data_IF_577517648006
#
_entry.id   IF_577517648006
#
_cell.length_a   1.000
_cell.length_b   1.000
_cell.length_c   1.000
_cell.angle_alpha   90.00
_cell.angle_beta   90.00
_cell.angle_gamma   90.00
#
_symmetry.space_group_name_H-M   'P 1'
#
loop_
_entity.id
_entity.type
_entity.pdbx_description
1 polymer ?
#
# COMPACT_ATOMS: atom_id res chain seq x y z
N UNK A 1 9.07 19.29 -11.02
CA UNK A 1 8.19 19.47 -10.45
C UNK A 1 7.48 21.18 -10.34
N UNK A 2 6.44 21.29 -10.26
CA UNK A 2 5.77 22.63 -10.04
C UNK A 2 5.48 23.07 -8.34
N UNK A 3 5.21 24.09 -8.76
CA UNK A 3 5.16 24.84 -7.56
C UNK A 3 3.56 25.24 -6.82
N UNK A 4 3.44 25.41 -5.27
CA UNK A 4 2.19 25.61 -4.89
C UNK A 4 2.08 27.13 -5.59
N UNK A 5 0.57 26.98 -5.11
CA UNK A 5 0.02 28.37 -6.42
C UNK A 5 0.57 28.59 -7.56
N UNK A 6 0.53 27.27 -8.63
CA UNK A 6 0.85 27.04 -10.22
C UNK A 6 -0.63 27.21 -10.37
N UNK A 7 -0.74 27.73 -11.10
CA UNK A 7 -2.24 27.71 -11.74
C UNK A 7 -2.18 26.18 -13.03
N UNK A 8 -3.32 25.31 -12.82
CA UNK A 8 -3.27 24.18 -13.97
C UNK A 8 -4.54 24.81 -14.78
N UNK A 9 -4.09 24.91 -16.08
CA UNK A 9 -5.42 24.59 -16.93
C UNK A 9 -5.68 23.45 -17.47
N UNK A 10 -6.91 22.98 -17.44
CA UNK A 10 -7.95 21.67 -17.99
C UNK A 10 -8.08 22.39 -19.34
N UNK A 11 -8.04 21.30 -20.50
CA UNK A 11 -8.97 21.73 -21.98
C UNK A 11 -9.91 20.03 -21.15
N UNK A 12 -11.05 21.01 -21.94
CA UNK A 12 -12.26 19.46 -21.30
C UNK A 12 -12.07 18.81 -23.49
N UNK A 13 -12.00 17.64 -22.96
CA UNK A 13 -11.84 16.66 -24.40
C UNK A 13 -13.61 17.17 -25.07
N UNK A 14 -13.71 16.80 -26.64
CA UNK A 14 -14.46 17.10 -27.59
C UNK A 14 -15.91 16.62 -26.97
N UNK A 15 -16.73 17.28 -26.56
CA UNK A 15 -18.23 16.95 -26.30
C UNK A 15 -19.16 17.48 -27.43
N UNK A 16 -19.79 16.76 -28.49
CA UNK A 16 -20.40 17.07 -29.74
C UNK A 16 -21.51 18.78 -29.38
N UNK A 17 -21.58 19.39 -28.56
CA UNK A 17 -22.70 20.20 -28.22
C UNK A 17 -22.12 21.48 -28.15
N UNK A 18 -20.94 22.00 -28.25
CA UNK A 18 -20.00 23.59 -29.17
C UNK A 18 -20.25 24.51 -27.91
N UNK A 19 -20.94 24.44 -26.71
CA UNK A 19 -21.11 25.49 -26.04
C UNK A 19 -19.85 26.00 -24.59
N UNK A 20 -19.91 27.09 -24.54
CA UNK A 20 -18.34 28.25 -24.48
C UNK A 20 -18.18 27.87 -22.41
N UNK A 21 -16.69 27.60 -22.68
CA UNK A 21 -15.48 28.16 -21.54
C UNK A 21 -16.26 27.97 -20.15
N UNK A 22 -15.39 27.32 -19.31
CA UNK A 22 -15.02 28.20 -18.28
C UNK A 22 -13.26 27.48 -18.00
N UNK A 23 -12.68 28.48 -18.34
CA UNK A 23 -11.14 28.04 -18.00
C UNK A 23 -11.16 28.05 -16.34
N UNK A 24 -10.96 26.79 -15.74
CA UNK A 24 -10.70 26.66 -14.18
C UNK A 24 -9.71 27.12 -14.15
N UNK A 25 -8.73 28.10 -13.92
CA UNK A 25 -7.40 28.10 -13.16
C UNK A 25 -7.55 27.72 -11.81
N UNK A 26 -6.86 26.29 -11.41
CA UNK A 26 -6.95 26.06 -10.31
C UNK A 26 -5.45 25.86 -9.30
N UNK A 27 -5.05 27.02 -8.61
CA UNK A 27 -3.95 27.04 -8.15
C UNK A 27 -3.65 25.72 -7.54
N UNK A 28 -2.68 25.02 -7.53
CA UNK A 28 -1.99 23.71 -6.61
C UNK A 28 -2.01 24.00 -5.34
N UNK A 29 -2.14 23.59 -4.53
CA UNK A 29 -2.17 23.99 -2.62
C UNK A 29 -0.61 23.34 -2.47
N UNK A 30 0.00 22.87 -3.11
CA UNK A 30 1.37 22.58 -3.01
C UNK A 30 2.42 21.98 -4.04
N UNK A 31 3.46 22.28 -3.46
CA UNK A 31 4.46 21.42 -4.79
C UNK A 31 4.21 20.26 -4.88
N UNK A 32 3.88 19.88 -6.49
CA UNK A 32 3.50 18.51 -6.85
C UNK A 32 4.79 18.28 -8.10
N UNK A 33 5.02 16.77 -7.99
CA UNK A 33 5.53 16.17 -9.19
C UNK A 33 5.39 15.97 -10.00
N UNK A 34 5.31 15.94 -11.24
CA UNK A 34 4.58 15.66 -13.04
C UNK A 34 5.89 15.20 -13.72
N UNK A 35 4.34 13.95 -14.65
CA UNK A 35 5.12 13.75 -15.83
C UNK A 35 4.79 14.54 -17.22
N UNK A 36 5.95 14.72 -18.04
CA UNK A 36 5.53 14.92 -18.93
C UNK A 36 4.72 14.11 -19.73
N UNK A 37 3.90 14.68 -20.61
CA UNK A 37 2.87 14.03 -21.54
C UNK A 37 3.04 14.20 -22.83
N UNK A 38 3.69 15.56 -23.42
CA UNK A 38 4.20 15.78 -24.49
C UNK A 38 5.76 16.52 -24.63
N UNK A 39 6.55 16.24 -25.26
CA UNK A 39 7.79 17.00 -25.38
C UNK A 39 7.19 17.35 -27.21
N UNK A 40 6.16 18.00 -27.74
CA UNK A 40 5.99 18.68 -28.63
C UNK A 40 6.46 19.88 -29.02
N UNK A 41 7.52 20.45 -29.60
CA UNK A 41 7.90 21.52 -29.51
C UNK A 41 7.43 22.73 -30.38
N UNK A 42 6.15 22.16 -30.82
CA UNK A 42 5.34 23.44 -31.97
C UNK A 42 4.84 23.99 -31.22
N UNK A 43 3.63 24.10 -30.19
CA UNK A 43 2.83 24.64 -29.99
C UNK A 43 2.76 26.23 -29.02
N UNK A 44 2.61 27.06 -30.18
CA UNK A 44 2.56 28.61 -30.00
C UNK A 44 2.18 29.14 -29.31
N UNK A 45 1.78 28.55 -27.46
CA UNK A 45 1.14 29.43 -26.93
C UNK A 45 1.80 28.92 -25.19
N UNK A 46 2.97 28.82 -25.10
CA UNK A 46 4.36 28.65 -24.18
C UNK A 46 3.18 27.75 -23.05
N UNK A 47 2.35 26.88 -23.20
CA UNK A 47 1.87 25.97 -22.30
C UNK A 47 2.45 24.66 -22.71
N UNK A 48 2.71 23.66 -21.59
CA UNK A 48 3.03 22.25 -21.95
C UNK A 48 1.73 21.29 -20.80
N UNK A 49 2.03 20.36 -21.60
CA UNK A 49 0.58 19.37 -21.36
C UNK A 49 1.47 18.13 -20.26
N UNK A 50 0.94 18.18 -19.16
CA UNK A 50 1.52 17.73 -17.84
C UNK A 50 0.44 16.73 -17.21
N UNK A 51 0.66 15.02 -16.76
CA UNK A 51 0.12 14.82 -15.75
C UNK A 51 -0.04 14.61 -14.35
N UNK A 52 -0.58 14.63 -13.20
CA UNK A 52 -0.67 15.47 -11.74
C UNK A 52 -1.50 14.44 -11.01
N UNK A 53 -0.62 14.05 -10.22
CA UNK A 53 -0.98 13.38 -9.19
C UNK A 53 -2.55 14.15 -8.90
N UNK A 54 -3.74 13.47 -8.28
CA UNK A 54 -5.19 14.17 -8.07
C UNK A 54 -5.69 14.84 -8.72
N UNK A 55 -5.08 15.46 -9.98
CA UNK A 55 -5.62 16.42 -10.91
C UNK A 55 -5.52 15.93 -12.54
N UNK A 56 -5.12 14.68 -13.02
CA UNK A 56 -5.44 14.12 -14.35
C UNK A 56 -4.37 14.53 -15.39
N UNK A 57 -4.87 14.76 -16.24
CA UNK A 57 -4.17 15.26 -17.86
C UNK A 57 -4.43 17.19 -17.57
N UNK A 58 -3.31 18.10 -17.03
CA UNK A 58 -3.63 19.13 -17.60
C UNK A 58 -2.66 19.76 -18.55
N UNK A 59 -2.53 21.57 -18.15
CA UNK A 59 -1.49 22.16 -19.09
C UNK A 59 -0.97 23.26 -18.17
N UNK A 60 0.39 23.75 -17.89
CA UNK A 60 0.86 24.36 -17.49
C UNK A 60 1.93 25.83 -18.22
N UNK A 61 1.98 26.79 -17.97
CA UNK A 61 3.06 27.51 -18.47
C UNK A 61 4.29 26.67 -18.49
N UNK A 62 4.89 26.91 -19.60
CA UNK A 62 6.50 26.45 -19.81
C UNK A 62 7.34 27.17 -18.84
N UNK A 63 6.93 28.31 -18.50
CA UNK A 63 7.79 29.13 -17.35
C UNK A 63 8.17 28.53 -15.89
N UNK A 64 6.97 27.58 -15.74
CA UNK A 64 7.10 27.33 -14.32
C UNK A 64 7.47 26.11 -14.44
N UNK A 65 7.90 25.41 -15.39
CA UNK A 65 8.61 23.79 -15.53
C UNK A 65 9.85 24.44 -15.20
N UNK A 66 10.37 23.96 -13.67
CA UNK A 66 12.12 23.77 -12.90
C UNK A 66 12.25 22.23 -13.82
N UNK A 67 13.12 22.79 -14.66
CA UNK A 67 14.16 21.30 -15.00
C UNK A 67 14.43 20.18 -13.66
N UNK A 68 14.20 19.37 -14.12
CA UNK A 68 13.86 18.05 -12.72
C UNK A 68 15.71 17.47 -13.54
N UNK A 69 16.89 17.85 -13.33
CA UNK A 69 17.88 16.82 -13.53
C UNK A 69 17.61 15.85 -13.01
N UNK A 70 18.42 14.42 -14.14
CA UNK A 70 18.44 12.83 -13.15
C UNK A 70 18.62 12.42 -11.92
N UNK A 71 18.94 13.35 -10.81
CA UNK A 71 19.43 13.12 -9.77
C UNK A 71 17.90 12.49 -8.77
N UNK A 72 18.05 11.08 -8.85
CA UNK A 72 17.70 10.18 -8.35
C UNK A 72 17.25 10.20 -6.88
N UNK A 73 15.93 10.55 -6.60
CA UNK A 73 14.78 10.67 -5.33
C UNK A 73 15.16 11.21 -4.12
N UNK A 74 15.95 12.14 -4.22
CA UNK A 74 16.53 12.79 -2.93
C UNK A 74 16.30 14.04 -2.79
N UNK A 75 15.61 14.65 -3.94
CA UNK A 75 14.69 16.39 -3.93
C UNK A 75 13.87 16.77 -2.41
N UNK A 76 14.83 17.44 -1.45
CA UNK A 76 13.74 17.59 -0.77
C UNK A 76 12.61 17.87 -0.62
N UNK A 77 11.62 16.91 -0.12
CA UNK A 77 10.43 16.73 -0.81
C UNK A 77 9.56 17.41 0.79
N UNK A 78 9.66 18.88 0.59
CA UNK A 78 9.07 19.62 1.03
C UNK A 78 7.09 20.16 0.61
N UNK A 79 6.70 19.11 -0.29
CA UNK A 79 5.75 19.32 -0.66
C UNK A 79 4.73 18.41 0.51
N UNK A 80 3.79 19.25 0.80
CA UNK A 80 2.61 18.59 1.24
C UNK A 80 1.67 17.25 0.43
N UNK A 81 2.11 16.54 1.73
CA UNK A 81 1.64 14.88 0.73
C UNK A 81 0.28 14.99 0.55
N UNK A 82 -0.04 14.74 -0.84
CA UNK A 82 -1.33 15.02 -1.80
C UNK A 82 -2.59 14.06 -1.32
N UNK A 83 -1.99 13.13 -1.11
CA UNK A 83 -2.48 11.92 -0.99
C UNK A 83 -1.77 10.63 -0.28
N UNK A 84 -2.69 10.42 1.05
CA UNK A 84 -2.00 9.30 2.07
C UNK A 84 -3.17 8.22 2.02
N UNK A 85 -4.21 8.13 1.96
CA UNK A 85 -4.70 6.78 1.55
C UNK A 85 -5.78 6.46 -0.07
N UNK A 86 -5.34 5.38 -0.60
CA UNK A 86 -6.24 5.33 -1.73
C UNK A 86 -6.99 4.08 -1.67
N UNK A 87 -8.00 4.17 -1.69
CA UNK A 87 -9.13 2.62 -2.11
C UNK A 87 -9.63 3.38 -3.62
N UNK A 88 -9.39 2.18 -4.32
CA UNK A 88 -9.60 1.68 -5.42
C UNK A 88 -10.06 0.55 -5.70
N UNK A 89 -11.52 0.29 -6.82
CA UNK A 89 -11.54 -0.29 -7.76
C UNK A 89 -11.85 -1.12 -8.94
N UNK A 90 -11.17 -1.32 -9.51
CA UNK A 90 -11.12 -1.35 -10.86
C UNK A 90 -10.62 -2.42 -11.66
N UNK A 91 -10.75 -2.05 -12.54
CA UNK A 91 -10.82 -3.88 -14.21
C UNK A 91 -9.89 -3.66 -15.23
N UNK A 92 -8.82 -3.51 -14.69
CA UNK A 92 -7.50 -3.11 -14.93
C UNK A 92 -6.18 -4.41 -15.60
N UNK A 93 -5.48 -4.29 -16.16
CA UNK A 93 -4.06 -4.66 -16.03
C UNK A 93 -3.00 -4.58 -15.34
N UNK A 94 -1.96 -5.25 -14.92
CA UNK A 94 -0.90 -4.63 -13.28
C UNK A 94 0.06 -3.36 -14.20
N UNK A 95 -0.46 -3.04 -15.22
CA UNK A 95 0.80 -2.31 -15.82
C UNK A 95 -0.24 -0.99 -15.60
N UNK A 96 -1.30 -0.21 -15.71
CA UNK A 96 -2.25 0.76 -15.51
C UNK A 96 -2.15 0.75 -14.12
N UNK A 97 -1.97 -0.23 -13.20
CA UNK A 97 -1.66 0.35 -11.56
C UNK A 97 0.07 0.49 -11.69
N UNK A 98 0.77 -0.15 -11.85
CA UNK A 98 2.24 0.86 -11.86
C UNK A 98 2.17 2.03 -12.19
N UNK A 99 1.33 2.36 -13.58
CA UNK A 99 1.31 3.88 -14.22
C UNK A 99 0.51 4.66 -12.87
N UNK A 100 -0.13 4.50 -12.56
CA UNK A 100 -0.90 4.60 -11.45
C UNK A 100 -0.20 5.06 -9.96
N UNK A 101 0.30 4.10 -9.41
CA UNK A 101 1.31 3.85 -8.05
C UNK A 101 2.18 5.03 -8.75
N UNK A 102 3.02 5.08 -9.82
CA UNK A 102 3.67 6.13 -10.17
C UNK A 102 3.93 7.62 -9.81
N UNK A 103 2.81 7.86 -10.30
CA UNK A 103 2.24 9.22 -9.44
C UNK A 103 2.33 9.51 -8.68
N UNK A 104 1.06 8.95 -8.12
CA UNK A 104 -0.01 8.98 -6.28
C UNK A 104 1.00 8.09 -5.49
N UNK A 105 1.94 6.93 -5.57
CA UNK A 105 2.39 6.02 -4.43
C UNK A 105 3.29 6.69 -3.46
N UNK A 106 3.77 7.39 -4.01
CA UNK A 106 5.06 8.26 -2.47
C UNK A 106 4.62 8.40 -1.61
N UNK A 107 3.41 9.08 -1.85
CA UNK A 107 3.04 9.96 -0.26
C UNK A 107 2.19 8.70 0.27
N UNK A 108 1.63 7.85 -0.67
CA UNK A 108 0.74 6.23 0.48
C UNK A 108 1.12 6.17 1.25
N UNK A 109 -0.05 5.54 2.21
CA UNK A 109 0.55 5.37 4.07
C UNK A 109 -0.85 4.07 4.27
N UNK A 110 -1.79 4.30 3.06
CA UNK A 110 -2.56 3.23 3.18
C UNK A 110 -3.21 3.03 1.78
N UNK A 111 -3.39 1.83 1.33
CA UNK A 111 -3.68 0.92 -0.05
C UNK A 111 -4.47 -0.07 0.23
N UNK A 112 -5.45 0.35 -0.45
CA UNK A 112 -7.04 -0.47 -0.98
C UNK A 112 -7.04 -0.84 -2.42
N UNK A 113 -7.20 -1.92 -2.56
CA UNK A 113 -7.31 -2.46 -4.38
C UNK A 113 -8.20 -3.65 -4.12
N UNK A 114 -9.16 -3.58 -5.18
CA UNK A 114 -10.46 -4.16 -5.24
C UNK A 114 -10.29 -4.81 -6.76
N UNK A 115 -9.92 -5.99 -7.57
CA UNK A 115 -10.37 -5.79 -9.21
C UNK A 115 -10.70 -7.35 -8.97
N UNK A 116 -11.28 -7.77 -9.96
CA UNK A 116 -11.85 -9.00 -9.98
C UNK A 116 -11.31 -9.94 -11.63
N UNK A 117 -10.12 -9.57 -12.01
CA UNK A 117 -9.33 -10.22 -13.33
C UNK A 117 -8.27 -10.57 -12.76
N UNK A 118 -7.77 -11.40 -13.27
CA UNK A 118 -6.33 -12.47 -12.59
C UNK A 118 -4.91 -11.40 -12.91
N UNK A 119 -4.87 -10.30 -11.98
CA UNK A 119 -3.16 -10.02 -12.36
C UNK A 119 -2.38 -10.74 -11.79
N UNK A 120 -1.14 -10.36 -12.20
CA UNK A 120 0.11 -11.01 -11.96
C UNK A 120 0.32 -10.58 -10.62
N UNK A 121 0.42 -11.48 -9.48
CA UNK A 121 0.76 -11.10 -8.11
C UNK A 121 2.27 -10.47 -7.99
N UNK A 122 2.86 -10.79 -8.88
CA UNK A 122 4.48 -10.64 -8.70
C UNK A 122 4.56 -9.15 -9.36
N UNK A 123 3.82 -8.85 -10.46
CA UNK A 123 4.15 -7.54 -10.88
C UNK A 123 2.93 -6.50 -9.77
N UNK A 124 2.13 -7.27 -9.36
CA UNK A 124 1.32 -6.03 -8.40
C UNK A 124 1.84 -5.74 -7.34
N UNK A 125 2.49 -6.73 -6.47
CA UNK A 125 3.76 -6.22 -5.34
C UNK A 125 4.71 -5.59 -5.75
N UNK A 126 5.47 -6.29 -6.63
CA UNK A 126 6.83 -5.17 -7.49
C UNK A 126 6.03 -3.39 -7.88
N UNK A 127 5.08 -3.31 -8.08
CA UNK A 127 4.53 -1.99 -8.72
C UNK A 127 4.78 -1.28 -6.82
N UNK A 128 3.55 -2.25 -5.72
CA UNK A 128 3.58 -1.23 -4.64
C UNK A 128 4.50 -1.01 -3.99
N UNK A 129 5.56 -2.05 -3.80
CA UNK A 129 6.65 -1.83 -3.01
C UNK A 129 7.99 -1.05 -3.96
N UNK A 130 8.00 -0.59 -4.98
CA UNK A 130 8.75 0.48 -6.10
C UNK A 130 8.40 1.68 -5.45
N UNK A 131 6.64 1.58 -5.93
CA UNK A 131 6.21 2.92 -6.13
C UNK A 131 5.76 3.56 -4.45
N UNK A 132 5.42 2.58 -3.25
CA UNK A 132 4.73 2.92 -1.99
C UNK A 132 5.80 3.35 -0.69
N UNK A 133 6.85 3.65 -1.14
CA UNK A 133 7.97 3.35 0.32
C UNK A 133 7.37 3.84 1.78
N UNK A 134 6.66 4.67 1.54
CA UNK A 134 5.73 4.73 2.63
C UNK A 134 4.39 4.00 3.59
N UNK A 135 4.66 3.31 2.68
CA UNK A 135 3.04 2.10 3.04
C UNK A 135 3.09 1.43 3.92
N UNK A 136 2.09 1.06 4.84
CA UNK A 136 1.72 1.15 6.09
C UNK A 136 0.75 0.05 6.02
N UNK A 137 -0.19 0.13 5.56
CA UNK A 137 -1.39 -0.27 5.69
C UNK A 137 -1.74 -1.03 3.94
N UNK A 138 -1.75 -2.24 3.46
CA UNK A 138 -2.74 -2.45 2.26
C UNK A 138 -3.88 -3.80 2.42
N UNK A 139 -4.78 -3.14 1.77
CA UNK A 139 -5.98 -4.27 1.81
C UNK A 139 -5.75 -4.66 0.09
N UNK A 140 -5.91 -6.22 0.23
CA UNK A 140 -6.30 -6.35 -1.35
C UNK A 140 -7.50 -7.22 -1.60
N UNK A 141 -8.18 -7.45 -2.36
CA UNK A 141 -9.65 -7.98 -2.53
C UNK A 141 -9.61 -8.68 -3.94
N UNK A 142 -8.93 -9.94 -3.94
CA UNK A 142 -8.61 -10.60 -5.47
C UNK A 142 -9.97 -11.96 -5.39
N UNK A 143 -10.26 -12.23 -6.58
CA UNK A 143 -11.12 -13.48 -6.68
C UNK A 143 -9.89 -14.58 -6.20
N UNK A 144 -8.64 -14.53 -6.63
CA UNK A 144 -7.38 -15.37 -6.60
C UNK A 144 -6.23 -14.77 -6.49
N UNK A 145 -5.30 -15.24 -5.12
CA UNK A 145 -4.13 -14.34 -4.94
C UNK A 145 -2.94 -15.53 -4.41
N UNK A 146 -1.86 -15.61 -5.65
CA UNK A 146 -0.75 -16.79 -4.68
C UNK A 146 0.12 -16.08 -3.83
N UNK A 147 -0.45 -16.74 -2.69
CA UNK A 147 0.48 -16.05 -1.09
C UNK A 147 2.13 -16.41 -1.23
N UNK A 148 2.23 -17.56 -1.87
CA UNK A 148 3.74 -18.26 -1.67
C UNK A 148 4.56 -16.82 -2.71
N UNK A 149 4.27 -16.07 -4.33
CA UNK A 149 4.89 -15.21 -5.09
C UNK A 149 4.86 -14.04 -3.98
N UNK A 150 3.15 -13.42 -3.48
CA UNK A 150 3.25 -12.28 -2.83
C UNK A 150 4.73 -12.44 -1.63
N UNK A 151 4.68 -13.46 -1.16
CA UNK A 151 5.40 -13.69 -0.18
C UNK A 151 7.03 -13.43 -0.49
N UNK A 152 7.30 -13.85 -1.22
CA UNK A 152 8.47 -14.20 -2.15
C UNK A 152 8.71 -12.43 -2.74
N UNK A 153 8.16 -12.20 -3.81
CA UNK A 153 8.25 -10.49 -3.94
C UNK A 153 8.53 -9.70 -2.50
N UNK A 154 8.03 -10.11 -1.59
CA UNK A 154 7.66 -8.99 -0.88
C UNK A 154 9.29 -9.11 0.35
N UNK A 155 9.82 -10.56 0.54
CA UNK A 155 10.99 -10.74 1.17
C UNK A 155 12.35 -10.27 0.16
N UNK A 156 12.35 -10.75 -1.44
CA UNK A 156 12.94 -10.33 -1.98
C UNK A 156 13.36 -9.29 -2.91
N UNK A 157 12.37 -7.86 -2.59
CA UNK A 157 12.75 -6.82 -3.44
C UNK A 157 14.20 -6.19 -3.38
N UNK A 158 14.76 -5.80 -4.34
CA UNK A 158 16.21 -5.27 -3.41
C UNK A 158 16.10 -3.72 -4.24
N UNK A 159 16.61 -2.88 -3.41
CA UNK A 159 16.78 -1.37 -4.07
C UNK A 159 15.90 -0.49 -3.53
N UNK A 160 16.49 0.86 -3.15
CA UNK A 160 15.15 1.58 -2.77
C UNK A 160 14.87 1.57 -1.59
N UNK A 161 14.29 2.48 -0.89
CA UNK A 161 13.37 2.46 0.41
C UNK A 161 12.99 1.26 0.73
N UNK A 162 12.42 0.38 1.26
CA UNK A 162 11.28 -0.60 1.09
C UNK A 162 10.10 -0.25 1.87
N UNK A 163 9.26 -0.31 1.85
CA UNK A 163 8.22 0.05 2.75
C UNK A 163 8.05 -1.02 3.75
N UNK A 164 7.47 -0.60 4.79
CA UNK A 164 7.41 -1.58 6.25
C UNK A 164 5.86 -1.46 6.33
N UNK A 165 5.24 -2.33 5.11
CA UNK A 165 4.15 -3.11 5.63
C UNK A 165 3.36 -3.57 7.38
N UNK A 166 2.89 -2.81 8.02
CA UNK A 166 2.32 -3.00 9.42
C UNK A 166 1.18 -3.76 9.21
N UNK A 167 -0.03 -3.78 8.18
CA UNK A 167 -1.11 -4.51 8.57
C UNK A 167 -1.06 -4.85 7.13
N UNK A 168 -1.76 -5.81 6.56
CA UNK A 168 -2.61 -6.43 5.76
C UNK A 168 -3.23 -7.24 5.74
N UNK A 169 -4.70 -6.87 4.99
CA UNK A 169 -6.01 -7.55 4.58
C UNK A 169 -6.02 -8.17 3.25
N UNK A 170 -6.60 -9.11 3.43
CA UNK A 170 -6.46 -10.41 2.42
C UNK A 170 -7.74 -10.74 2.75
N UNK A 171 -8.99 -9.94 1.33
CA UNK A 171 -10.22 -9.53 1.67
C UNK A 171 -11.12 -10.34 0.83
N UNK A 172 -12.08 -11.38 0.84
CA UNK A 172 -12.93 -12.35 -0.29
C UNK A 172 -12.01 -13.03 -1.06
N UNK A 173 -11.05 -13.64 -0.92
CA UNK A 173 -10.62 -14.24 -1.14
C UNK A 173 -11.12 -15.69 -1.84
N UNK A 174 -11.14 -16.35 -2.99
CA UNK A 174 -11.64 -17.51 -3.41
C UNK A 174 -10.19 -18.25 -3.33
N UNK A 175 -8.85 -17.93 -3.78
CA UNK A 175 -7.82 -19.08 -3.71
C UNK A 175 -6.38 -18.37 -3.60
N UNK A 176 -5.87 -18.88 -2.71
CA UNK A 176 -4.96 -18.76 -1.77
C UNK A 176 -3.12 -19.22 -2.37
N UNK A 177 -3.48 -19.89 -3.84
CA UNK A 177 -2.42 -20.22 -4.16
C UNK A 177 -1.81 -22.11 -4.12
N UNK A 178 -1.46 -22.77 -4.38
CA UNK A 178 -1.04 -24.35 -4.31
C UNK A 178 -0.32 -24.98 -3.35
N UNK A 179 0.06 -23.95 -2.67
CA UNK A 179 0.38 -24.44 -1.31
C UNK A 179 -0.23 -24.26 -0.10
N UNK A 180 -1.87 -23.90 -0.62
CA UNK A 180 -2.44 -23.17 0.77
C UNK A 180 -2.10 -21.87 1.54
N UNK A 181 -1.15 -21.18 1.12
CA UNK A 181 -0.09 -20.31 1.85
C UNK A 181 0.37 -20.53 3.05
N UNK A 182 0.73 -22.47 3.33
CA UNK A 182 1.54 -22.99 3.96
C UNK A 182 3.02 -21.61 3.79
N UNK A 183 3.92 -21.72 3.48
CA UNK A 183 5.13 -21.07 3.25
C UNK A 183 4.84 -19.45 3.54
N UNK A 184 3.45 -18.75 3.25
CA UNK A 184 3.02 -17.19 3.72
C UNK A 184 3.40 -17.41 5.45
N UNK A 185 2.50 -18.33 5.70
CA UNK A 185 2.69 -18.44 7.42
C UNK A 185 3.98 -18.74 7.90
N UNK A 186 4.53 -19.80 7.60
CA UNK A 186 5.99 -20.38 8.00
C UNK A 186 6.99 -19.30 7.98
N UNK A 187 6.84 -18.01 6.50
CA UNK A 187 7.45 -16.67 6.73
C UNK A 187 7.04 -15.55 7.98
N UNK A 188 5.46 -15.79 8.48
CA UNK A 188 5.04 -15.30 9.06
C UNK A 188 5.80 -15.49 10.88
N UNK A 189 6.28 -16.64 10.86
CA UNK A 189 7.21 -17.11 11.51
C UNK A 189 8.52 -17.09 12.11
N UNK A 190 9.19 -16.85 10.98
CA UNK A 190 10.89 -16.59 11.25
C UNK A 190 11.28 -15.17 10.91
N UNK A 191 11.87 -15.00 12.25
CA UNK A 191 12.64 -13.96 12.84
C UNK A 191 13.01 -13.11 12.07
N UNK A 192 13.85 -13.76 11.03
CA UNK A 192 14.63 -12.73 9.91
C UNK A 192 13.84 -12.38 9.00
N UNK A 193 12.48 -12.96 8.62
CA UNK A 193 11.82 -12.40 7.65
C UNK A 193 11.69 -11.01 7.69
N UNK A 194 11.19 -10.15 6.89
CA UNK A 194 10.97 -8.69 6.67
C UNK A 194 9.47 -9.05 7.26
N UNK A 195 8.57 -10.04 6.72
CA UNK A 195 7.00 -10.27 6.87
C UNK A 195 6.68 -9.90 8.86
N UNK A 196 7.87 -11.18 9.33
CA UNK A 196 7.79 -11.00 10.99
C UNK A 196 8.29 -9.61 11.48
N UNK A 197 9.10 -9.14 10.75
CA UNK A 197 9.53 -7.65 11.23
C UNK A 197 8.78 -6.79 11.63
N UNK A 198 8.18 -6.44 10.65
CA UNK A 198 7.29 -5.28 10.35
C UNK A 198 5.70 -5.93 10.73
N UNK A 199 5.18 -6.93 10.21
CA UNK A 199 3.81 -7.15 10.18
C UNK A 199 3.30 -7.01 11.86
N UNK A 200 2.44 -6.28 12.04
CA UNK A 200 1.18 -6.22 13.34
C UNK A 200 0.18 -6.60 13.23
N UNK A 201 -0.30 -6.36 12.05
CA UNK A 201 -1.87 -7.22 11.86
C UNK A 201 -1.73 -7.83 10.57
N UNK A 202 -2.92 -8.99 10.47
CA UNK A 202 -2.53 -9.52 9.56
C UNK A 202 -4.34 -10.01 9.47
N UNK A 203 -5.59 -9.74 8.32
CA UNK A 203 -6.70 -10.53 8.21
C UNK A 203 -6.93 -10.72 6.98
N UNK A 204 -7.30 -12.21 7.21
CA UNK A 204 -7.35 -13.53 5.83
C UNK A 204 -8.92 -13.63 6.27
N UNK A 205 -9.16 -13.01 5.31
CA UNK A 205 -10.80 -13.63 5.21
C UNK A 205 -11.23 -14.25 3.23
N UNK A 206 -11.25 -15.44 3.86
CA UNK A 206 -11.28 -16.27 2.27
C UNK A 206 -12.79 -17.35 2.75
N UNK A 207 -13.51 -17.13 1.20
CA UNK A 207 -14.46 -18.06 0.96
C UNK A 207 -14.86 -18.92 0.21
N UNK A 208 -15.57 -19.96 0.23
CA UNK A 208 -15.51 -20.80 -0.67
C UNK A 208 -16.23 -22.37 0.07
N UNK A 209 -16.57 -23.02 -0.90
CA UNK A 209 -16.43 -24.67 0.06
C UNK A 209 -15.25 -25.68 -0.05
N UNK A 210 -14.35 -25.53 -0.87
CA UNK A 210 -13.14 -25.81 -1.34
C UNK A 210 -12.25 -25.85 -0.09
N UNK A 211 -11.53 -26.96 0.52
CA UNK A 211 -10.57 -26.48 1.35
C UNK A 211 -9.30 -25.83 0.64
N UNK A 212 -9.17 -24.57 0.62
CA UNK A 212 -8.19 -23.64 0.12
C UNK A 212 -7.12 -22.70 0.84
N UNK A 213 -7.98 -22.72 2.27
CA UNK A 213 -7.01 -22.92 3.44
C UNK A 213 -6.96 -24.30 4.47
N UNK A 214 -6.10 -25.05 4.15
CA UNK A 214 -6.18 -26.39 4.96
C UNK A 214 -5.92 -26.43 6.23
N UNK A 215 -5.67 -27.30 6.77
CA UNK A 215 -5.01 -28.04 8.05
C UNK A 215 -3.71 -27.56 8.15
N UNK A 216 -2.87 -27.91 6.94
CA UNK A 216 -1.48 -27.15 7.19
C UNK A 216 -1.95 -25.82 7.10
N UNK A 217 -2.45 -25.12 6.60
CA UNK A 217 -2.16 -23.76 6.54
C UNK A 217 -2.60 -23.21 8.26
N UNK A 218 -3.41 -23.63 8.83
CA UNK A 218 -3.75 -23.42 10.08
C UNK A 218 -2.57 -24.02 11.09
N UNK A 219 -2.18 -24.85 10.44
CA UNK A 219 -1.14 -25.51 11.79
C UNK A 219 -0.07 -24.29 11.77
N UNK A 220 0.52 -24.28 10.39
CA UNK A 220 1.79 -23.11 10.33
C UNK A 220 1.50 -21.88 10.83
N UNK A 221 0.05 -21.17 10.58
CA UNK A 221 -0.67 -20.02 11.50
C UNK A 221 -0.64 -20.25 12.82
N UNK A 222 -0.83 -21.04 13.43
CA UNK A 222 -0.82 -21.56 14.64
C UNK A 222 0.60 -21.42 15.65
N UNK A 223 2.03 -21.61 14.58
CA UNK A 223 2.82 -21.68 15.13
C UNK A 223 3.95 -20.31 15.20
N UNK A 224 3.36 -19.78 13.79
CA UNK A 224 3.88 -18.23 13.57
C UNK A 224 3.97 -17.68 14.93
N UNK A 225 2.61 -17.45 15.36
CA UNK A 225 2.56 -16.30 16.53
C UNK A 225 3.87 -16.92 17.85
N UNK A 226 4.14 -18.10 17.99
CA UNK A 226 5.05 -18.38 18.53
C UNK A 226 6.45 -17.68 18.81
N UNK A 227 6.92 -17.38 17.50
CA UNK A 227 8.08 -16.34 17.04
C UNK A 227 7.73 -15.30 16.58
N UNK A 228 6.79 -15.13 16.57
CA UNK A 228 6.69 -13.84 16.09
C UNK A 228 5.75 -12.72 16.84
N UNK A 229 7.03 -11.79 17.25
CA UNK A 229 6.35 -11.22 18.47
C UNK A 229 6.09 -9.78 18.68
N UNK A 230 5.80 -9.47 16.89
CA UNK A 230 5.30 -7.91 16.51
C UNK A 230 3.57 -8.21 15.74
N UNK A 231 3.27 -9.55 15.52
CA UNK A 231 1.83 -9.56 15.26
C UNK A 231 0.90 -9.36 16.42
N UNK A 232 0.22 -8.07 16.58
CA UNK A 232 -0.69 -8.01 17.65
C UNK A 232 -2.21 -8.23 17.26
N UNK A 233 -2.54 -8.28 16.37
CA UNK A 233 -3.65 -9.32 15.56
C UNK A 233 -4.00 -10.15 14.98
N UNK A 234 -4.06 -11.37 14.25
CA UNK A 234 -4.75 -11.78 13.61
C UNK A 234 -5.95 -12.41 13.73
N UNK A 235 -6.66 -11.79 12.47
CA UNK A 235 -8.00 -11.68 12.21
C UNK A 235 -8.26 -13.53 11.00
N UNK A 236 -9.10 -14.15 11.28
CA UNK A 236 -9.31 -15.16 10.48
C UNK A 236 -10.62 -15.79 10.20
N UNK A 237 -11.42 -15.29 8.90
CA UNK A 237 -12.14 -15.60 8.42
C UNK A 237 -12.69 -16.45 7.54
N UNK A 238 -12.99 -18.18 7.61
CA UNK A 238 -12.54 -19.04 7.00
C UNK A 238 -13.91 -20.21 7.24
N UNK A 239 -14.04 -21.22 6.40
CA UNK A 239 -15.16 -22.26 6.56
C UNK A 239 -15.18 -22.67 7.75
N UNK A 240 -16.56 -23.06 8.32
CA UNK A 240 -16.22 -23.42 9.77
C UNK A 240 -15.59 -24.48 9.67
N UNK A 241 -15.56 -25.56 9.00
CA UNK A 241 -15.14 -26.88 9.09
C UNK A 241 -13.83 -26.49 9.37
N UNK A 242 -12.97 -26.16 8.51
CA UNK A 242 -11.29 -25.55 8.55
C UNK A 242 -11.48 -24.93 10.16
N UNK A 243 -11.94 -23.75 10.55
CA UNK A 243 -11.87 -23.21 11.75
C UNK A 243 -12.13 -23.82 12.79
N UNK A 244 -13.47 -24.64 12.45
CA UNK A 244 -13.70 -25.56 14.19
C UNK A 244 -12.53 -26.06 14.94
N UNK A 245 -11.60 -26.78 14.60
CA UNK A 245 -10.43 -28.03 15.07
C UNK A 245 -9.21 -26.99 15.44
N UNK A 246 -9.25 -25.18 15.54
CA UNK A 246 -8.16 -24.95 15.70
C UNK A 246 -8.34 -23.63 16.57
N UNK A 247 -10.16 -23.20 16.73
CA UNK A 247 -10.42 -22.65 17.54
C UNK A 247 -9.95 -22.19 18.51
N UNK A 248 -9.65 -23.45 19.44
CA UNK A 248 -9.39 -22.97 21.07
C UNK A 248 -7.84 -23.09 21.09
N UNK A 249 -7.00 -23.41 19.79
CA UNK A 249 -5.46 -23.50 19.99
C UNK A 249 -5.16 -21.76 19.37
N UNK A 250 -6.24 -21.36 18.98
CA UNK A 250 -5.74 -20.00 18.40
C UNK A 250 -6.36 -18.88 19.12
N UNK A 251 -6.86 -19.24 20.31
CA UNK A 251 -7.48 -18.29 21.37
C UNK A 251 -6.34 -18.75 22.79
N UNK A 252 -5.72 -19.68 22.87
CA UNK A 252 -4.94 -19.48 24.03
C UNK A 252 -3.49 -18.28 23.63
N UNK A 253 -3.51 -17.63 22.30
CA UNK A 253 -2.94 -16.32 22.18
C UNK A 253 -3.82 -15.33 22.43
N UNK A 254 -4.91 -15.40 22.48
CA UNK A 254 -5.79 -14.04 22.63
C UNK A 254 -5.46 -13.27 24.11
N UNK A 255 -5.54 -11.98 23.86
CA UNK A 255 -4.86 -10.93 24.98
C UNK A 255 -3.36 -11.59 25.99
N UNK A 256 -3.02 -12.31 25.32
CA UNK A 256 -1.53 -12.51 25.72
C UNK A 256 -0.88 -11.30 25.06
N UNK A 257 -0.06 -10.87 26.62
CA UNK A 257 1.18 -9.76 27.02
C UNK A 257 2.34 -10.09 25.88
N UNK A 258 2.24 -9.59 24.46
CA UNK A 258 3.48 -9.96 24.09
C UNK A 258 4.81 -8.92 24.64
N UNK A 259 6.13 -10.17 24.65
CA UNK A 259 7.32 -9.54 25.06
C UNK A 259 7.88 -8.15 24.89
N UNK A 260 8.10 -7.54 26.36
CA UNK A 260 8.11 -6.03 26.43
C UNK A 260 8.62 -5.58 25.66
N UNK A 261 8.90 -4.72 24.35
CA UNK A 261 9.51 -4.42 23.14
C UNK A 261 10.73 -3.27 24.36
N UNK A 262 11.87 -3.91 23.90
CA UNK A 262 12.80 -2.68 24.99
C UNK A 262 12.85 -1.54 24.32
N UNK A 263 12.65 -0.54 25.01
CA UNK A 263 12.19 0.72 25.32
C UNK A 263 13.34 1.80 25.12
N UNK A 264 13.77 2.33 24.48
CA UNK A 264 15.10 3.32 24.64
C UNK A 264 15.26 4.24 25.41
N UNK A 265 16.58 4.08 26.54
CA UNK A 265 16.31 4.57 27.97
C UNK A 265 15.74 5.99 27.96
N UNK A 266 15.74 6.81 27.53
CA UNK A 266 14.90 8.06 27.31
C UNK A 266 13.35 8.32 27.92
N UNK A 267 13.01 6.90 27.23
CA UNK A 267 11.38 6.67 27.42
C UNK A 267 11.12 6.35 28.76
N UNK A 268 12.22 5.40 29.47
CA UNK A 268 12.02 4.83 31.08
C UNK A 268 11.37 6.15 32.05
N UNK A 269 12.15 7.73 31.64
CA UNK A 269 12.29 8.22 32.65
C UNK A 269 10.86 9.03 32.35
N UNK A 270 10.34 8.98 31.32
CA UNK A 270 8.88 9.32 31.49
C UNK A 270 7.89 8.37 31.90
N UNK A 271 8.10 7.62 32.74
CA UNK A 271 7.00 6.37 33.28
C UNK A 271 7.07 6.67 34.89
N UNK A 272 7.80 7.46 35.12
CA UNK A 272 7.79 7.78 36.75
C UNK A 272 7.16 9.34 37.28
N UNK A 273 5.65 8.98 37.65
CA UNK A 273 5.16 9.88 37.84
C UNK A 273 3.94 9.22 39.03
N UNK A 274 4.67 8.95 40.27
CA UNK A 274 3.64 8.81 41.22
C UNK A 274 2.93 9.44 42.08
N UNK A 275 1.47 9.58 41.92
CA UNK A 275 0.95 10.51 43.12
C UNK A 275 0.19 9.88 44.13
N UNK A 276 0.48 9.78 45.47
CA UNK A 276 -0.37 9.59 46.50
C UNK A 276 -1.38 10.50 46.54
N UNK A 277 -2.79 10.38 47.12
CA UNK A 277 -3.33 11.69 48.11
C UNK A 277 -4.13 10.56 49.13
N UNK A 278 -3.66 11.07 49.83
CA UNK A 278 -4.42 10.55 51.82
C UNK A 278 -5.50 11.96 52.03
N UNK A 279 -6.91 11.32 51.86
CA UNK A 279 -8.04 12.11 52.14
C UNK A 279 -8.99 11.48 52.49
#
# INVERSE_FOLDING_TARGET
QLREGTQLIFTKGQTSDGAVVTNHAIPIPVDTSRKLLSANPGDKRGLVEVALPGYGKCQVPRKVLVPTEDSGLNASRQGAEPVSSLSIYFYAEAEVLDNLLSQIGWSLRSLSLQYFDRMDDEKLMMAILKWCPKLTKLSISPDAINLNRLVTTYENVTGGPKPRISSLSLIRISDIGADHGVAFAEFLGDPRSRLTQHFEELTIEAFGNDPRVTGSTMQALWIAPKHNTKLRKLKLIVPSNVLKPWKNRFRQFHCQVLPPVPVDLPSKLAFLSASCMEG
#
